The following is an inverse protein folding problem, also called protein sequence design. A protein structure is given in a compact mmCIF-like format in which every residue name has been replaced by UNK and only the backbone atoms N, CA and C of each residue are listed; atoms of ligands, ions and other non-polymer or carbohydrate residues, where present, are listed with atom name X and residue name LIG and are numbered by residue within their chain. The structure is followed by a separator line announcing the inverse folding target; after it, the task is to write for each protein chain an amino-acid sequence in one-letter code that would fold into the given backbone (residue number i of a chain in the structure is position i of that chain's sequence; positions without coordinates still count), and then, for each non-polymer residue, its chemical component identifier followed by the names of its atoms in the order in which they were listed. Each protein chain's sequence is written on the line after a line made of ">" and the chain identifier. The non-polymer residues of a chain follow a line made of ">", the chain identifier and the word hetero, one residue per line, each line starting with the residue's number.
data_IF_817680744514
#
_entry.id   IF_817680744514
#
_cell.length_a   1.000
_cell.length_b   1.000
_cell.length_c   1.000
_cell.angle_alpha   90.00
_cell.angle_beta   90.00
_cell.angle_gamma   90.00
#
_symmetry.space_group_name_H-M   'P 1'
#
loop_
_entity.id
_entity.type
_entity.pdbx_description
1 polymer ?
#
# COMPACT_ATOMS: atom_id res chain seq x y z
N UNK A 1 22.42 -11.38 -13.00
CA UNK A 1 22.76 -9.71 -12.37
C UNK A 1 21.69 -10.35 -11.38
N UNK A 2 21.44 -9.91 -9.87
CA UNK A 2 20.90 -9.84 -9.08
C UNK A 2 20.39 -8.71 -8.83
N UNK A 3 18.98 -8.64 -8.94
CA UNK A 3 18.56 -6.72 -8.86
C UNK A 3 18.59 -6.71 -7.37
N UNK A 4 18.56 -5.15 -7.64
CA UNK A 4 18.91 -4.29 -6.42
C UNK A 4 17.75 -2.90 -6.72
N UNK A 5 16.88 -3.07 -5.78
CA UNK A 5 15.91 -2.04 -5.62
C UNK A 5 15.94 -0.66 -4.47
N UNK A 6 15.05 -0.40 -4.56
CA UNK A 6 15.29 1.06 -3.24
C UNK A 6 13.88 1.55 -3.54
N UNK A 7 13.03 1.92 -2.11
CA UNK A 7 12.17 2.61 -2.06
C UNK A 7 12.88 3.83 -1.02
N UNK A 8 12.97 4.83 -1.85
CA UNK A 8 13.25 6.32 -1.25
C UNK A 8 12.33 7.67 -0.84
N UNK A 9 11.74 6.94 0.40
CA UNK A 9 10.37 8.31 0.48
C UNK A 9 10.94 9.42 1.12
N UNK A 10 10.85 10.47 0.77
CA UNK A 10 10.99 11.80 1.98
C UNK A 10 10.17 11.66 3.53
N UNK A 11 10.85 11.94 4.50
CA UNK A 11 10.14 12.00 5.41
C UNK A 11 9.36 13.24 6.17
N UNK A 12 8.43 13.71 5.35
CA UNK A 12 7.96 15.09 5.16
C UNK A 12 6.76 14.93 5.68
N UNK A 13 5.93 13.65 5.70
CA UNK A 13 4.53 13.18 5.86
C UNK A 13 4.65 11.75 5.64
N UNK A 14 3.26 11.31 6.20
CA UNK A 14 3.01 9.73 6.18
C UNK A 14 2.65 9.41 5.06
N UNK A 15 3.10 7.73 4.95
CA UNK A 15 3.17 7.08 3.66
C UNK A 15 1.45 7.09 2.95
N UNK A 16 1.19 7.58 1.99
CA UNK A 16 -0.36 7.73 1.19
C UNK A 16 -0.07 5.70 0.53
N UNK A 17 -1.36 5.20 0.04
CA UNK A 17 -1.49 4.25 -0.39
C UNK A 17 -0.55 4.39 -1.92
N UNK A 18 0.06 5.53 -2.73
CA UNK A 18 0.52 5.51 -3.89
C UNK A 18 2.09 5.38 -3.17
N UNK A 19 2.79 5.82 -2.23
CA UNK A 19 4.21 5.65 -1.55
C UNK A 19 3.87 4.14 -1.86
N UNK A 20 3.14 3.50 -0.72
CA UNK A 20 2.70 1.85 -0.56
C UNK A 20 2.98 1.26 -1.75
N UNK A 21 1.96 1.30 -2.30
CA UNK A 21 2.24 0.59 -3.89
C UNK A 21 3.97 0.61 -4.70
N UNK A 22 4.32 2.10 -4.64
CA UNK A 22 5.65 2.05 -4.83
C UNK A 22 6.71 1.24 -4.35
N UNK A 23 6.55 1.20 -2.87
CA UNK A 23 7.80 0.49 -1.99
C UNK A 23 7.28 -1.14 -2.25
N UNK A 24 5.98 -1.61 -2.13
CA UNK A 24 5.15 -2.95 -2.41
C UNK A 24 6.09 -3.66 -3.84
N UNK A 25 6.15 -2.91 -5.13
CA UNK A 25 6.48 -3.03 -6.79
C UNK A 25 8.28 -2.65 -6.42
N UNK A 26 8.99 -2.35 -5.79
CA UNK A 26 10.61 -2.20 -5.89
C UNK A 26 10.78 -3.74 -4.56
N UNK A 27 9.89 -4.36 -3.92
CA UNK A 27 10.10 -5.55 -3.12
C UNK A 27 9.89 -6.69 -3.82
N UNK A 28 8.93 -6.40 -4.77
CA UNK A 28 7.80 -8.01 -5.25
C UNK A 28 9.54 -7.68 -6.75
N UNK A 29 10.01 -6.70 -7.23
CA UNK A 29 10.44 -7.43 -8.41
C UNK A 29 12.28 -7.89 -8.13
N UNK A 30 12.39 -7.04 -6.91
CA UNK A 30 13.66 -7.43 -6.15
C UNK A 30 13.64 -9.05 -5.65
N UNK A 31 12.31 -9.53 -4.87
CA UNK A 31 11.90 -10.50 -4.03
C UNK A 31 12.66 -12.42 -5.48
N UNK A 32 11.14 -11.92 -6.61
CA UNK A 32 11.28 -12.28 -7.40
C UNK A 32 13.01 -12.83 -8.21
N UNK A 33 13.59 -11.64 -7.91
CA UNK A 33 15.17 -12.50 -8.61
C UNK A 33 16.41 -12.56 -7.48
N UNK A 34 15.30 -13.14 -6.34
CA UNK A 34 16.71 -13.49 -5.07
C UNK A 34 17.23 -12.05 -4.09
N UNK A 35 16.78 -10.96 -5.17
CA UNK A 35 18.06 -9.59 -5.30
C UNK A 35 17.56 -9.06 -3.68
N UNK A 36 17.69 -7.40 -3.79
CA UNK A 36 18.02 -7.01 -2.79
C UNK A 36 17.12 -5.87 -3.19
N UNK A 37 16.12 -5.65 -1.97
CA UNK A 37 15.17 -4.22 -1.44
C UNK A 37 15.40 -3.72 -0.50
N UNK A 38 16.10 -2.26 -0.69
CA UNK A 38 16.44 -1.09 0.06
C UNK A 38 15.55 0.25 0.58
N UNK A 39 16.09 0.26 1.73
CA UNK A 39 14.92 1.75 2.21
C UNK A 39 15.84 2.84 2.38
N UNK A 40 15.72 4.16 1.70
CA UNK A 40 16.74 5.07 1.43
C UNK A 40 15.71 5.89 1.93
N UNK A 41 16.13 6.96 3.33
CA UNK A 41 15.24 7.45 3.94
C UNK A 41 15.61 9.09 3.17
N UNK A 42 15.40 9.87 2.24
CA UNK A 42 15.48 10.91 1.32
C UNK A 42 15.35 12.23 2.34
N UNK A 43 16.10 12.54 3.36
CA UNK A 43 15.86 13.40 4.43
C UNK A 43 16.76 14.78 4.16
N UNK A 44 17.62 14.89 2.97
CA UNK A 44 18.09 16.58 2.57
C UNK A 44 17.92 17.51 2.90
N UNK A 45 16.39 17.88 3.22
CA UNK A 45 15.84 18.50 3.55
C UNK A 45 15.56 18.35 4.98
N UNK A 46 16.33 18.88 5.90
CA UNK A 46 16.45 18.73 7.31
C UNK A 46 15.09 19.75 7.99
N UNK A 47 14.35 20.84 7.28
CA UNK A 47 13.51 21.70 7.94
C UNK A 47 12.67 20.63 7.84
N UNK A 48 12.05 20.11 7.01
CA UNK A 48 10.99 19.07 6.45
C UNK A 48 10.52 17.86 7.23
N UNK A 49 12.21 17.09 7.27
CA UNK A 49 12.32 15.97 7.88
C UNK A 49 11.82 15.73 8.85
N UNK A 50 11.02 14.95 9.46
CA UNK A 50 10.32 14.52 10.62
C UNK A 50 10.75 12.90 11.26
N UNK A 51 11.88 13.02 12.36
CA UNK A 51 12.20 11.65 13.13
C UNK A 51 10.62 10.76 13.18
N UNK A 52 9.46 11.23 13.71
CA UNK A 52 8.49 10.45 13.93
C UNK A 52 7.93 9.80 12.21
N UNK A 53 7.84 10.66 11.85
CA UNK A 53 7.62 10.45 9.85
C UNK A 53 8.80 8.94 9.67
N UNK A 54 9.82 8.78 10.07
CA UNK A 54 10.75 8.10 9.59
C UNK A 54 10.00 6.65 10.23
N UNK A 55 10.17 6.55 11.38
CA UNK A 55 9.62 5.90 12.63
C UNK A 55 8.52 5.38 11.99
N UNK A 56 7.53 5.86 11.53
CA UNK A 56 5.82 5.59 10.68
C UNK A 56 6.30 5.32 9.23
N UNK A 57 7.54 5.33 8.84
CA UNK A 57 7.80 4.42 7.11
C UNK A 57 8.22 3.72 7.92
N UNK A 58 9.09 3.21 8.77
CA UNK A 58 9.75 1.56 8.89
C UNK A 58 8.65 0.56 9.75
N UNK A 59 7.62 1.65 10.59
CA UNK A 59 6.50 0.74 11.52
C UNK A 59 5.33 0.30 10.16
N UNK A 60 5.00 1.15 9.16
CA UNK A 60 4.33 0.48 7.73
C UNK A 60 5.06 -0.38 7.30
N UNK A 61 5.73 -0.28 6.72
CA UNK A 61 6.88 -1.33 6.00
C UNK A 61 7.13 -2.44 6.69
N UNK A 62 7.15 -2.78 8.09
CA UNK A 62 7.45 -3.72 8.40
C UNK A 62 5.60 -4.18 8.71
N UNK A 63 4.77 -3.18 9.23
CA UNK A 63 3.25 -4.04 9.15
C UNK A 63 2.78 -4.67 7.13
N UNK A 64 3.17 -4.16 6.55
CA UNK A 64 3.33 -4.36 5.12
C UNK A 64 3.75 -5.86 4.62
N UNK A 65 5.10 -6.35 5.81
CA UNK A 65 6.06 -7.43 5.36
C UNK A 65 7.08 -7.04 4.63
N UNK A 66 7.15 -5.58 4.02
CA UNK A 66 8.00 -5.21 3.14
C UNK A 66 9.86 -4.67 3.83
N UNK A 67 10.21 -5.76 4.47
CA UNK A 67 11.64 -5.90 5.54
C UNK A 67 12.71 -5.23 4.76
N UNK A 68 13.47 -4.21 4.45
CA UNK A 68 14.70 -3.37 3.84
C UNK A 68 15.93 -4.70 3.90
N UNK A 69 16.52 -4.91 3.04
CA UNK A 69 17.76 -5.58 3.29
C UNK A 69 18.92 -4.93 3.93
N UNK A 70 18.59 -3.17 3.81
CA UNK A 70 19.09 -2.42 4.61
C UNK A 70 18.49 -0.98 4.86
N UNK A 71 18.75 -0.43 5.72
CA UNK A 71 18.17 1.13 5.05
C UNK A 71 19.56 2.57 5.47
N UNK A 72 18.90 3.33 4.59
CA UNK A 72 20.39 4.38 4.57
C UNK A 72 19.60 5.36 4.72
N UNK A 73 19.98 6.56 5.00
CA UNK A 73 20.00 8.13 5.13
C UNK A 73 20.62 9.24 4.65
N UNK A 74 19.95 9.91 3.91
CA UNK A 74 20.80 10.87 2.76
C UNK A 74 22.02 11.81 3.78
N UNK A 75 21.00 12.22 4.90
CA UNK A 75 21.65 13.05 5.91
C UNK A 75 23.01 12.56 6.87
N UNK A 76 23.57 11.28 6.55
CA UNK A 76 24.33 10.86 7.37
C UNK A 76 25.37 10.85 5.30
N UNK A 77 25.05 11.22 4.65
CA UNK A 77 26.01 10.64 3.14
C UNK A 77 26.53 12.20 2.64
N UNK A 78 26.31 13.53 3.28
CA UNK A 78 26.60 14.78 3.08
C UNK A 78 27.71 14.44 2.59
N UNK A 79 29.54 14.41 3.20
CA UNK A 79 30.44 14.43 2.66
C UNK A 79 30.70 13.59 1.32
N UNK A 80 30.29 12.20 0.89
CA UNK A 80 30.07 11.88 -0.18
C UNK A 80 29.49 12.84 -1.04
N UNK A 81 28.27 13.66 -1.14
CA UNK A 81 27.78 14.24 -2.34
C UNK A 81 28.75 15.94 -2.46
N UNK A 82 29.67 16.10 -1.22
CA UNK A 82 30.11 17.21 -1.75
C UNK A 82 31.71 16.57 -2.48
N UNK A 83 32.32 15.41 -2.18
CA UNK A 83 33.60 15.06 -2.94
C UNK A 83 32.83 14.66 -4.30
N UNK A 84 31.62 14.25 -4.96
CA UNK A 84 31.30 13.99 -6.35
C UNK A 84 30.84 14.99 -6.78
N UNK A 85 30.21 16.28 -6.22
CA UNK A 85 30.03 17.36 -6.44
C UNK A 85 31.06 18.46 -6.91
N UNK A 86 32.35 18.14 -6.19
CA UNK A 86 33.41 18.86 -6.47
C UNK A 86 34.04 18.30 -7.70
N UNK A 87 33.96 17.00 -7.85
CA UNK A 87 34.35 16.23 -9.19
C UNK A 87 33.36 16.76 -10.42
N UNK A 88 32.54 16.88 -10.05
CA UNK A 88 31.28 17.30 -11.43
C UNK A 88 32.03 19.13 -11.79
N UNK A 89 32.13 19.67 -10.41
CA UNK A 89 32.54 20.74 -10.70
C UNK A 89 33.74 21.45 -11.06
N UNK A 90 34.79 20.67 -10.90
CA UNK A 90 36.26 20.14 -11.50
C UNK A 90 36.03 20.38 -12.89
N UNK A 91 35.02 19.28 -13.48
CA UNK A 91 35.06 18.91 -15.27
C UNK A 91 33.74 19.67 -16.05
N UNK A 92 33.50 20.73 -15.30
CA UNK A 92 32.89 21.84 -15.64
C UNK A 92 31.35 21.24 -15.78
N UNK A 93 30.78 20.33 -15.09
CA UNK A 93 29.50 19.88 -15.33
C UNK A 93 28.63 20.18 -14.01
N UNK A 94 29.38 21.23 -13.68
CA UNK A 94 28.38 22.01 -12.55
C UNK A 94 28.91 23.57 -12.04
N UNK A 95 27.98 24.38 -12.26
CA UNK A 95 28.45 26.17 -11.99
C UNK A 95 27.23 26.93 -11.49
N UNK A 96 28.08 28.33 -10.96
CA UNK A 96 27.17 28.42 -9.77
C UNK A 96 26.33 29.77 -10.66
N UNK A 97 25.50 29.87 -9.66
CA UNK A 97 24.43 31.11 -10.14
C UNK A 97 23.96 31.87 -9.24
N UNK A 98 23.20 33.21 -9.08
CA UNK A 98 22.69 34.23 -8.98
C UNK A 98 22.11 34.91 -8.02
N UNK A 99 20.82 34.23 -9.30
CA UNK A 99 19.33 34.75 -9.76
C UNK A 99 18.49 34.87 -8.56
N UNK A 100 18.11 35.68 -7.82
CA UNK A 100 16.89 35.51 -7.15
C UNK A 100 15.72 34.72 -7.60
N UNK A 101 15.69 33.79 -6.51
CA UNK A 101 14.07 33.66 -7.17
C UNK A 101 13.07 34.66 -7.81
N UNK A 102 12.98 35.99 -6.97
CA UNK A 102 12.19 36.72 -7.86
C UNK A 102 12.69 37.60 -9.61
N UNK A 103 14.15 37.02 -9.52
CA UNK A 103 14.58 37.24 -10.86
C UNK A 103 14.21 36.29 -11.83
N UNK A 104 14.06 35.07 -11.06
CA UNK A 104 14.04 33.72 -11.87
C UNK A 104 12.23 33.34 -12.38
N UNK A 105 11.54 34.04 -11.56
CA UNK A 105 10.12 34.43 -11.74
C UNK A 105 10.25 35.63 -13.21
N UNK A 106 10.38 36.44 -12.82
CA UNK A 106 10.56 37.47 -14.06
C UNK A 106 10.81 36.64 -15.14
N UNK A 107 12.13 36.11 -15.03
CA UNK A 107 12.43 35.45 -16.49
C UNK A 107 11.12 34.35 -16.90
N UNK A 108 11.00 33.84 -16.31
CA UNK A 108 9.97 32.63 -16.65
C UNK A 108 8.46 33.67 -16.89
N UNK A 109 8.15 34.44 -16.55
CA UNK A 109 6.77 35.43 -16.55
C UNK A 109 6.88 35.92 -18.15
N UNK A 110 8.18 36.37 -18.23
CA UNK A 110 8.18 36.77 -19.47
C UNK A 110 8.81 35.78 -20.92
N UNK A 111 9.01 34.74 -20.65
CA UNK A 111 8.96 33.69 -21.90
C UNK A 111 7.60 33.18 -21.93
N UNK A 112 6.74 32.70 -20.68
CA UNK A 112 5.34 32.68 -21.30
C UNK A 112 4.34 33.38 -21.93
N UNK A 113 4.68 34.87 -21.41
CA UNK A 113 4.23 36.11 -22.06
C UNK A 113 4.63 35.79 -23.70
N UNK A 114 5.72 35.42 -24.19
CA UNK A 114 6.46 35.18 -25.54
C UNK A 114 5.79 33.95 -25.83
N UNK A 115 4.78 33.24 -24.89
CA UNK A 115 4.54 31.42 -25.85
C UNK A 115 5.18 30.73 -25.50
N UNK A 116 7.12 30.95 -25.04
CA UNK A 116 8.30 30.25 -25.34
C UNK A 116 7.97 29.42 -23.84
N UNK A 117 8.86 28.16 -23.84
CA UNK A 117 8.96 27.09 -23.02
C UNK A 117 9.49 28.04 -21.21
N UNK A 118 9.28 27.86 -20.66
CA UNK A 118 9.73 28.80 -19.28
C UNK A 118 11.56 27.69 -18.91
N UNK A 119 11.86 28.03 -19.78
CA UNK A 119 13.18 26.70 -19.48
C UNK A 119 14.28 28.01 -18.90
N UNK A 120 15.14 27.63 -17.58
CA UNK A 120 16.14 28.41 -17.81
C UNK A 120 17.18 28.58 -18.88
N UNK A 121 17.59 29.79 -18.94
CA UNK A 121 18.79 30.34 -20.11
C UNK A 121 19.75 30.59 -19.13
N UNK A 122 21.32 30.17 -19.35
CA UNK A 122 22.46 29.99 -18.94
C UNK A 122 22.93 31.67 -18.90
N UNK A 123 23.24 32.27 -17.80
CA UNK A 123 24.16 33.29 -18.36
C UNK A 123 25.63 33.04 -19.25
N UNK A 124 26.50 33.96 -19.51
CA UNK A 124 27.34 33.68 -20.76
C UNK A 124 28.23 33.32 -18.99
N UNK A 125 29.69 32.67 -19.36
CA UNK A 125 30.82 32.10 -19.09
C UNK A 125 31.12 33.58 -18.14
N UNK A 126 31.32 33.86 -16.92
CA UNK A 126 32.18 34.92 -16.47
C UNK A 126 31.46 35.94 -15.94
N UNK A 127 29.93 35.65 -16.04
CA UNK A 127 29.35 36.78 -15.66
C UNK A 127 29.11 37.28 -14.46
N UNK A 128 29.53 38.65 -14.21
CA UNK A 128 29.62 39.05 -12.69
C UNK A 128 29.03 38.55 -12.10
N UNK A 129 29.03 38.06 -10.49
CA UNK A 129 28.53 37.89 -9.38
C UNK A 129 28.20 38.91 -8.55
N UNK A 130 27.01 39.65 -8.20
CA UNK A 130 26.78 40.48 -7.02
C UNK A 130 27.44 40.33 -5.78
N UNK A 131 28.03 41.38 -5.04
CA UNK A 131 28.91 41.28 -3.91
C UNK A 131 28.27 40.84 -3.09
N UNK A 132 28.62 39.98 -2.26
CA UNK A 132 27.40 39.67 -0.86
C UNK A 132 26.66 38.11 -1.11
N UNK A 133 26.51 37.86 -2.66
CA UNK A 133 25.24 36.60 -3.12
C UNK A 133 25.65 35.55 -2.68
N UNK A 134 25.15 34.34 -1.98
CA UNK A 134 25.42 33.36 -1.97
C UNK A 134 25.01 32.54 -3.12
N UNK A 135 25.61 32.12 -4.46
CA UNK A 135 25.11 31.28 -5.66
C UNK A 135 24.33 29.90 -4.86
N UNK A 136 23.62 29.64 -5.66
CA UNK A 136 22.77 28.34 -6.06
C UNK A 136 23.54 27.24 -6.78
N UNK A 137 24.01 26.31 -7.18
CA UNK A 137 24.29 25.66 -8.67
C UNK A 137 23.32 24.52 -9.04
N UNK A 138 23.71 24.65 -10.70
CA UNK A 138 23.15 23.87 -11.19
C UNK A 138 23.98 23.16 -11.92
N UNK A 139 23.41 21.55 -12.37
CA UNK A 139 24.33 21.00 -13.34
C UNK A 139 23.46 21.24 -14.72
N UNK A 140 24.25 21.45 -15.77
CA UNK A 140 25.39 21.60 -16.65
C UNK A 140 24.21 20.55 -17.53
N UNK A 141 23.26 20.53 -18.43
CA UNK A 141 22.84 19.27 -19.44
C UNK A 141 23.27 19.17 -20.73
N UNK A 142 23.91 18.63 -20.91
CA UNK A 142 24.58 18.51 -22.37
C UNK A 142 23.20 18.70 -23.28
N UNK A 143 23.47 19.84 -24.24
CA UNK A 143 22.23 19.67 -25.47
C UNK A 143 22.65 18.88 -26.74
N UNK A 144 24.04 18.15 -26.88
CA UNK A 144 24.33 18.12 -28.10
C UNK A 144 23.47 16.87 -28.75
N UNK A 145 22.85 16.22 -27.78
CA UNK A 145 22.20 14.76 -28.45
C UNK A 145 20.96 14.64 -27.45
N UNK A 146 19.65 14.22 -28.07
CA UNK A 146 18.40 13.42 -27.29
C UNK A 146 19.11 12.87 -26.13
N UNK A 147 18.19 12.90 -24.95
CA UNK A 147 18.37 11.77 -23.88
C UNK A 147 17.01 10.68 -24.36
N UNK A 148 17.80 9.38 -24.61
CA UNK A 148 16.78 8.10 -24.56
C UNK A 148 17.38 7.24 -24.01
N UNK A 149 16.05 6.03 -23.57
CA UNK A 149 16.18 5.54 -22.55
C UNK A 149 14.89 3.98 -23.36
N UNK A 150 14.74 3.11 -23.10
CA UNK A 150 13.52 2.50 -22.97
C UNK A 150 13.35 1.87 -21.37
N UNK A 151 12.54 2.19 -21.02
CA UNK A 151 11.52 2.64 -20.05
C UNK A 151 10.76 0.85 -19.70
N UNK A 152 11.12 0.30 -18.63
CA UNK A 152 10.54 -1.05 -18.50
C UNK A 152 8.83 -0.96 -18.53
N UNK A 153 8.19 -0.16 -18.37
CA UNK A 153 6.30 0.14 -18.69
C UNK A 153 6.32 0.94 -19.33
N UNK A 154 7.07 1.91 -19.64
CA UNK A 154 6.14 3.20 -20.62
C UNK A 154 7.18 2.93 -22.35
N UNK A 155 7.82 2.26 -22.25
CA UNK A 155 8.65 2.02 -23.47
C UNK A 155 9.79 2.49 -23.95
N UNK A 156 9.96 3.15 -25.03
CA UNK A 156 10.83 4.18 -25.67
C UNK A 156 10.60 5.93 -25.26
N UNK A 157 11.39 6.05 -24.44
CA UNK A 157 11.24 7.81 -24.31
C UNK A 157 12.56 8.60 -24.71
N UNK A 158 11.80 9.58 -24.99
CA UNK A 158 12.63 10.73 -26.20
C UNK A 158 12.76 11.72 -25.29
N UNK A 159 13.84 12.60 -25.16
CA UNK A 159 13.41 13.86 -24.45
C UNK A 159 14.96 15.12 -24.92
N UNK A 160 14.11 16.35 -25.18
CA UNK A 160 15.29 17.13 -25.95
C UNK A 160 15.80 18.25 -24.79
N UNK A 161 17.74 17.93 -24.27
CA UNK A 161 17.41 18.46 -23.37
C UNK A 161 17.27 19.78 -23.42
N UNK A 162 17.10 20.58 -24.43
CA UNK A 162 17.45 22.12 -24.88
C UNK A 162 16.03 22.70 -24.20
N UNK A 163 15.04 21.67 -24.36
CA UNK A 163 13.47 21.89 -23.46
C UNK A 163 13.53 21.21 -22.00
N UNK A 164 14.31 21.02 -21.24
CA UNK A 164 14.53 20.99 -20.09
C UNK A 164 15.65 21.93 -19.57
N UNK A 165 14.98 22.55 -18.26
CA UNK A 165 16.05 23.92 -17.75
C UNK A 165 17.37 23.20 -16.63
N UNK A 166 18.49 23.54 -16.91
CA UNK A 166 19.58 23.21 -15.91
C UNK A 166 19.29 22.89 -14.68
N UNK A 167 19.14 21.62 -14.26
CA UNK A 167 18.50 21.49 -12.34
C UNK A 167 18.98 22.20 -11.78
N UNK A 168 18.61 22.78 -10.50
CA UNK A 168 19.05 23.34 -10.02
C UNK A 168 19.69 21.99 -8.59
N UNK A 169 21.05 21.38 -8.07
CA UNK A 169 20.93 20.41 -7.35
C UNK A 169 21.33 20.88 -5.79
N UNK A 170 22.08 22.02 -5.68
CA UNK A 170 22.57 22.64 -4.46
C UNK A 170 21.79 24.67 -4.55
N UNK A 171 21.44 24.89 -3.07
CA UNK A 171 20.78 26.05 -2.96
C UNK A 171 21.79 26.76 -2.29
N UNK A 172 21.49 27.96 -2.48
CA UNK A 172 22.64 29.12 -1.70
C UNK A 172 22.29 28.99 -0.15
N UNK A 173 22.30 28.25 0.47
CA UNK A 173 22.29 27.98 1.95
C UNK A 173 22.64 26.71 1.95
N UNK A 174 23.59 25.84 0.79
CA UNK A 174 23.75 25.00 1.11
C UNK A 174 23.26 23.91 1.22
N UNK A 175 22.05 23.44 0.93
CA UNK A 175 21.37 22.87 1.10
C UNK A 175 20.84 21.88 -0.13
N UNK A 176 21.26 20.82 0.25
CA UNK A 176 20.98 19.51 -0.79
C UNK A 176 19.67 19.62 -1.76
N UNK A 177 19.92 19.30 -3.27
CA UNK A 177 18.22 19.26 -3.57
C UNK A 177 18.40 17.60 -4.23
N UNK A 178 17.54 16.94 -4.25
CA UNK A 178 16.96 15.57 -4.28
C UNK A 178 17.76 15.01 -5.48
N UNK A 179 17.77 15.23 -6.53
CA UNK A 179 18.62 15.18 -7.78
C UNK A 179 19.77 14.27 -7.48
N UNK A 180 20.43 15.02 -7.32
CA UNK A 180 22.25 14.63 -7.48
C UNK A 180 22.40 13.68 -6.03
N UNK A 181 21.76 13.72 -4.85
CA UNK A 181 22.04 12.35 -3.80
C UNK A 181 21.51 11.60 -4.49
N UNK A 182 20.35 11.50 -5.03
CA UNK A 182 19.93 10.45 -5.70
C UNK A 182 20.52 9.48 -6.56
N UNK A 183 21.26 10.48 -7.18
CA UNK A 183 22.05 9.55 -8.23
C UNK A 183 23.34 8.91 -7.78
N UNK A 184 24.06 10.27 -6.80
CA UNK A 184 25.67 9.16 -5.84
C UNK A 184 24.65 8.33 -5.13
N UNK A 185 23.79 8.09 -4.53
CA UNK A 185 23.34 6.77 -3.78
C UNK A 185 23.48 5.52 -4.59
N UNK A 186 22.17 6.06 -5.73
CA UNK A 186 22.08 5.19 -6.59
C UNK A 186 23.12 3.71 -7.52
N UNK A 187 24.61 5.29 -7.62
CA UNK A 187 25.46 4.61 -7.79
C UNK A 187 26.13 3.88 -6.77
N UNK A 188 26.19 4.52 -5.54
CA UNK A 188 27.18 3.57 -4.30
C UNK A 188 26.68 2.66 -3.84
N UNK A 189 24.79 2.36 -3.99
CA UNK A 189 23.93 1.04 -3.25
C UNK A 189 24.08 0.22 -4.69
N UNK A 190 24.85 0.15 -5.80
CA UNK A 190 24.65 -0.49 -6.69
C UNK A 190 23.17 -0.79 -7.11
N UNK A 191 22.10 0.14 -7.50
CA UNK A 191 21.03 -0.09 -7.40
C UNK A 191 20.65 -0.26 -9.09
N UNK A 192 19.84 -1.69 -9.23
CA UNK A 192 19.87 -2.10 -10.69
C UNK A 192 18.54 -1.44 -11.37
N UNK A 193 17.56 -1.26 -10.61
CA UNK A 193 16.54 -1.09 -11.16
C UNK A 193 15.61 -0.15 -10.13
N UNK A 194 15.37 1.18 -10.59
CA UNK A 194 14.05 2.58 -9.65
C UNK A 194 13.00 2.49 -10.95
N UNK A 195 12.04 1.79 -9.96
CA UNK A 195 10.25 1.99 -10.30
C UNK A 195 10.23 2.75 -9.50
N UNK A 196 9.28 3.89 -10.10
CA UNK A 196 8.42 4.90 -8.87
C UNK A 196 7.45 5.34 -10.35
N UNK A 197 6.55 6.47 -9.79
CA UNK A 197 5.85 7.06 -10.37
C UNK A 197 5.98 7.99 -11.63
N UNK A 198 5.18 8.17 -12.56
CA UNK A 198 5.91 8.68 -13.39
C UNK A 198 5.67 10.34 -14.26
N UNK A 199 5.36 10.93 -12.69
CA UNK A 199 5.80 12.00 -12.72
C UNK A 199 7.17 12.41 -12.40
N UNK A 200 7.86 11.97 -11.93
CA UNK A 200 9.27 11.37 -12.47
C UNK A 200 10.31 11.16 -13.56
N UNK A 201 9.40 11.42 -14.86
CA UNK A 201 9.92 10.36 -16.29
C UNK A 201 10.52 11.80 -16.70
N UNK A 202 10.77 13.11 -16.27
CA UNK A 202 11.41 13.98 -16.77
C UNK A 202 12.49 14.23 -15.96
N UNK A 203 12.83 13.91 -14.75
CA UNK A 203 13.63 13.96 -13.49
C UNK A 203 14.87 12.41 -13.99
N UNK A 204 14.02 11.49 -14.45
CA UNK A 204 14.89 10.34 -15.20
C UNK A 204 15.77 10.52 -16.08
N UNK A 205 15.27 11.74 -17.27
CA UNK A 205 15.97 12.16 -18.12
C UNK A 205 17.60 12.84 -18.09
N UNK A 206 16.83 13.90 -16.75
CA UNK A 206 17.96 14.42 -16.51
C UNK A 206 19.07 13.88 -15.27
N UNK A 207 18.53 12.70 -14.76
CA UNK A 207 19.26 11.96 -14.09
C UNK A 207 20.58 10.99 -14.73
N UNK A 208 20.21 10.66 -15.79
CA UNK A 208 20.84 9.59 -17.41
C UNK A 208 22.29 10.40 -17.34
N UNK A 209 21.81 11.87 -17.76
CA UNK A 209 22.69 12.70 -18.01
C UNK A 209 24.16 12.96 -16.89
N UNK A 210 23.23 12.72 -15.13
CA UNK A 210 24.28 12.49 -14.29
C UNK A 210 25.29 11.69 -13.62
N UNK A 211 24.37 10.32 -14.33
CA UNK A 211 24.88 9.10 -14.33
C UNK A 211 26.15 9.48 -15.25
N UNK A 212 25.87 9.66 -16.67
CA UNK A 212 27.35 9.54 -17.58
C UNK A 212 28.41 10.63 -17.01
N UNK A 213 27.98 11.92 -16.69
CA UNK A 213 28.73 12.74 -15.97
C UNK A 213 29.37 11.95 -14.88
N UNK A 214 29.12 11.47 -13.89
CA UNK A 214 30.31 10.62 -13.37
C UNK A 214 30.50 9.66 -13.45
N UNK A 215 30.44 8.85 -14.30
CA UNK A 215 31.05 7.58 -15.19
C UNK A 215 30.54 6.59 -14.52
N UNK A 216 29.26 6.51 -14.28
CA UNK A 216 28.82 5.52 -14.09
C UNK A 216 27.78 4.74 -15.01
N UNK A 217 27.05 3.42 -15.19
CA UNK A 217 25.85 2.85 -15.96
C UNK A 217 24.94 2.96 -15.25
N UNK A 218 23.95 3.63 -15.76
CA UNK A 218 22.33 3.91 -15.21
C UNK A 218 21.52 2.57 -14.56
N UNK A 219 20.79 2.51 -13.89
CA UNK A 219 20.05 1.93 -13.79
C UNK A 219 18.54 1.45 -14.83
N UNK A 220 18.33 0.29 -14.79
CA UNK A 220 17.01 0.09 -15.55
C UNK A 220 16.11 0.90 -15.10
N UNK A 221 15.32 1.59 -15.95
CA UNK A 221 13.94 2.48 -15.39
C UNK A 221 12.71 1.85 -15.53
N UNK A 222 11.63 2.22 -14.98
CA UNK A 222 10.40 1.38 -14.58
C UNK A 222 9.40 3.12 -14.28
N UNK A 223 8.43 3.76 -15.06
CA UNK A 223 7.24 4.46 -14.40
C UNK A 223 6.54 3.85 -14.44
N UNK A 224 5.54 3.56 -13.23
CA UNK A 224 4.17 3.60 -13.47
C UNK A 224 3.20 4.61 -13.10
N UNK A 225 1.99 4.22 -13.87
CA UNK A 225 1.12 5.09 -13.87
C UNK A 225 0.83 5.36 -12.36
N UNK A 226 0.22 7.16 -12.25
CA UNK A 226 0.30 7.69 -10.78
C UNK A 226 -1.41 6.99 -10.07
N UNK A 227 -1.32 6.52 -9.09
CA UNK A 227 -3.00 6.18 -8.43
C UNK A 227 -4.09 7.44 -8.47
N UNK A 228 -5.31 7.52 -8.55
CA UNK A 228 -5.94 8.13 -8.55
C UNK A 228 -7.31 8.01 -7.45
N UNK A 229 -7.81 8.92 -6.83
CA UNK A 229 -8.89 8.52 -5.85
C UNK A 229 -10.16 9.00 -6.20
N UNK A 230 -11.24 8.02 -6.50
CA UNK A 230 -12.46 9.20 -6.88
C UNK A 230 -12.47 10.48 -6.07
N UNK A 231 -12.82 11.29 -6.56
CA UNK A 231 -13.32 12.61 -6.86
C UNK A 231 -14.46 12.41 -5.34
N UNK A 232 -14.68 13.19 -4.11
CA UNK A 232 -15.54 13.36 -3.31
C UNK A 232 -15.73 12.88 -1.95
N UNK A 233 -15.39 11.29 -2.04
CA UNK A 233 -15.47 10.43 -0.76
C UNK A 233 -14.74 10.19 -0.19
N UNK A 234 -13.58 10.03 -0.63
CA UNK A 234 -12.21 9.15 -0.73
C UNK A 234 -10.54 10.86 -0.51
N UNK A 235 -10.69 11.25 -0.87
CA UNK A 235 -10.15 11.96 -1.14
C UNK A 235 -9.59 13.13 0.70
N UNK A 236 -10.77 13.04 1.33
CA UNK A 236 -10.19 13.68 2.75
C UNK A 236 -10.04 12.76 3.75
N UNK A 237 -10.61 11.17 3.18
CA UNK A 237 -10.17 10.11 4.03
C UNK A 237 -9.08 9.56 3.89
N UNK A 238 -8.22 9.00 2.40
CA UNK A 238 -7.45 8.76 2.52
C UNK A 238 -6.25 9.19 1.66
N UNK A 239 -7.13 10.38 1.16
CA UNK A 239 -5.09 11.52 0.67
C UNK A 239 -4.51 11.81 1.61
N UNK A 240 -4.78 12.07 3.02
CA UNK A 240 -4.36 12.36 4.16
C UNK A 240 -3.97 11.53 5.24
N UNK A 241 -4.47 10.32 5.48
CA UNK A 241 -4.56 9.00 6.39
C UNK A 241 -3.93 8.49 5.54
N UNK A 242 -3.23 7.28 6.42
CA UNK A 242 -2.00 6.33 5.79
C UNK A 242 -2.24 4.95 6.17
N UNK A 243 -1.64 4.22 6.21
CA UNK A 243 -1.37 2.89 6.87
C UNK A 243 -2.32 3.04 7.77
N UNK A 244 -2.44 3.73 8.98
CA UNK A 244 -3.12 3.36 10.33
C UNK A 244 -4.86 4.10 9.96
N UNK A 245 -5.06 4.17 9.00
CA UNK A 245 -6.79 4.36 8.66
C UNK A 245 -6.92 2.62 8.59
N UNK A 246 -6.17 1.93 7.08
CA UNK A 246 -6.31 1.01 7.17
C UNK A 246 -6.36 -0.44 8.38
N UNK A 247 -4.99 0.09 9.07
CA UNK A 247 -5.50 -1.01 10.38
C UNK A 247 -6.17 -0.49 11.08
N UNK A 248 -6.50 0.67 11.36
CA UNK A 248 -8.05 0.53 12.17
C UNK A 248 -9.20 0.25 11.58
N UNK A 249 -9.19 0.48 10.18
CA UNK A 249 -10.56 -0.42 9.47
C UNK A 249 -10.47 -2.06 9.65
N UNK A 250 -9.32 -2.53 10.13
CA UNK A 250 -9.43 -3.71 10.71
C UNK A 250 -8.91 -4.74 9.07
N UNK A 251 -8.31 -4.07 8.11
CA UNK A 251 -7.58 -4.54 6.76
C UNK A 251 -6.38 -5.26 7.19
N UNK A 252 -5.91 -6.73 6.81
CA UNK A 252 -5.01 -7.25 6.41
C UNK A 252 -3.43 -6.79 5.48
N UNK A 253 -2.78 -6.70 5.92
CA UNK A 253 -1.86 -6.05 5.01
C UNK A 253 -1.26 -6.86 3.97
N UNK A 254 -1.53 -8.24 3.64
CA UNK A 254 -1.69 -9.18 2.45
C UNK A 254 -3.05 -8.92 1.64
N UNK A 255 -4.02 -8.48 2.36
CA UNK A 255 -5.59 -7.90 1.57
C UNK A 255 -4.83 -6.72 0.57
N UNK A 256 -4.39 -5.73 0.95
CA UNK A 256 -3.63 -4.43 0.78
C UNK A 256 -2.62 -4.38 -0.03
N UNK A 257 -1.62 -5.10 0.02
CA UNK A 257 -0.58 -6.13 -0.92
C UNK A 257 -1.25 -6.67 -2.45
N UNK A 258 -2.36 -7.59 -1.93
CA UNK A 258 -2.28 -8.24 -2.88
C UNK A 258 -3.41 -7.57 -4.16
N UNK A 259 -4.15 -6.27 -4.10
CA UNK A 259 -4.77 -5.38 -4.09
C UNK A 259 -4.00 -4.47 -5.46
N UNK A 260 -2.88 -4.02 -4.86
CA UNK A 260 -2.02 -2.91 -5.37
C UNK A 260 -0.49 -3.94 -6.05
N UNK A 261 -0.57 -4.73 -5.28
CA UNK A 261 0.56 -5.86 -6.61
C UNK A 261 -0.20 -5.57 -8.00
N UNK A 262 -1.04 -5.55 -8.15
CA UNK A 262 -2.19 -5.81 -9.47
C UNK A 262 -3.13 -4.64 -9.86
N UNK A 263 -2.95 -3.48 -9.06
CA UNK A 263 -3.96 -2.32 -8.99
C UNK A 263 -3.07 -1.35 -10.36
N UNK A 264 -3.77 -1.35 -11.57
CA UNK A 264 -3.16 -0.70 -13.16
C UNK A 264 -2.48 -1.53 -13.90
N UNK A 265 -2.56 -2.99 -13.49
CA UNK A 265 -2.18 -4.44 -14.52
C UNK A 265 -3.06 -4.76 -15.50
N UNK A 266 -2.68 -5.62 -16.27
CA UNK A 266 -3.89 -5.90 -17.50
C UNK A 266 -4.53 -7.28 -16.44
N UNK A 267 -3.70 -7.83 -15.53
CA UNK A 267 -3.85 -8.96 -14.51
C UNK A 267 -5.47 -9.01 -13.56
N UNK A 268 -6.06 -9.90 -13.69
CA UNK A 268 -6.80 -10.12 -12.10
C UNK A 268 -6.32 -9.79 -11.18
N UNK A 269 -7.11 -9.51 -9.45
CA UNK A 269 -6.84 -8.83 -8.79
C UNK A 269 -6.99 -10.94 -7.68
N UNK A 270 -6.22 -10.85 -7.40
CA UNK A 270 -5.85 -13.00 -6.72
C UNK A 270 -5.32 -11.84 -5.74
N UNK A 271 -6.19 -12.56 -4.71
CA UNK A 271 -5.87 -12.76 -3.17
C UNK A 271 -4.32 -13.61 -2.82
N UNK A 272 -3.42 -13.31 -2.01
CA UNK A 272 -2.87 -14.81 -1.58
C UNK A 272 -2.38 -14.00 -0.38
N UNK A 273 -1.77 -14.82 0.79
CA UNK A 273 -1.71 -15.17 1.55
C UNK A 273 0.07 -14.25 2.59
N UNK A 274 1.24 -14.64 1.30
CA UNK A 274 2.08 -14.04 1.54
C UNK A 274 3.04 -13.14 0.64
N UNK A 275 3.71 -12.79 0.26
CA UNK A 275 4.49 -11.83 -0.45
C UNK A 275 4.88 -12.39 -1.46
N UNK A 276 5.60 -14.15 -1.14
CA UNK A 276 6.56 -14.57 -2.41
C UNK A 276 5.47 -15.28 -3.34
N UNK A 277 4.42 -15.62 -3.04
CA UNK A 277 3.54 -15.78 -4.51
C UNK A 277 3.02 -14.62 -4.80
N UNK A 278 2.83 -13.27 -4.43
CA UNK A 278 2.52 -12.06 -4.91
C UNK A 278 4.08 -11.73 -6.01
N UNK A 279 5.33 -12.15 -5.34
CA UNK A 279 6.20 -11.77 -6.36
C UNK A 279 6.91 -12.93 -7.71
N UNK A 280 6.40 -14.13 -7.46
CA UNK A 280 6.57 -15.18 -8.48
C UNK A 280 5.55 -14.38 -9.48
N UNK A 281 4.63 -13.75 -9.54
CA UNK A 281 3.05 -13.63 -10.20
C UNK A 281 3.22 -12.08 -10.54
N UNK A 282 4.70 -11.47 -9.93
CA UNK A 282 5.05 -10.00 -10.50
C UNK A 282 5.15 -9.67 -11.75
N UNK A 283 4.82 -8.91 -12.85
CA UNK A 283 5.62 -8.84 -14.21
C UNK A 283 5.22 -7.60 -14.73
N UNK A 284 6.19 -6.09 -15.08
CA UNK A 284 6.11 -4.75 -14.73
C UNK A 284 5.71 -5.29 -16.50
N UNK A 285 5.70 -5.73 -17.11
CA UNK A 285 5.49 -5.89 -18.86
C UNK A 285 3.54 -5.78 -18.64
N UNK A 286 2.95 -6.19 -17.60
CA UNK A 286 1.51 -5.91 -17.36
C UNK A 286 0.65 -4.67 -17.59
N UNK A 287 1.76 -3.95 -16.54
CA UNK A 287 1.21 -2.51 -16.21
C UNK A 287 0.56 -1.60 -17.35
N UNK A 288 -0.25 -1.01 -17.44
CA UNK A 288 -0.68 0.25 -18.04
C UNK A 288 -0.21 1.38 -18.05
N UNK A 289 -0.89 2.53 -18.79
CA UNK A 289 -0.27 3.97 -18.69
C UNK A 289 -0.94 4.26 -18.57
N UNK A 290 -2.46 4.19 -18.23
CA UNK A 290 -3.17 5.04 -17.41
C UNK A 290 -3.86 4.82 -16.01
N UNK A 291 -3.63 6.20 -15.82
CA UNK A 291 -4.19 6.27 -14.17
C UNK A 291 -4.78 5.22 -13.55
N UNK A 292 -4.44 4.39 -12.36
CA UNK A 292 -5.20 3.23 -11.47
C UNK A 292 -5.99 3.68 -10.37
N UNK A 293 -7.57 3.27 -10.74
CA UNK A 293 -8.22 3.88 -9.29
C UNK A 293 -8.14 3.67 -8.34
N UNK A 294 -8.11 3.62 -7.44
CA UNK A 294 -7.81 3.48 -6.02
C UNK A 294 -9.06 3.14 -5.55
N UNK A 295 -9.72 1.93 -4.63
CA UNK A 295 -11.09 1.96 -4.15
C UNK A 295 -11.40 1.49 -2.88
N UNK A 296 -11.61 1.75 -1.74
CA UNK A 296 -11.93 1.55 -0.72
C UNK A 296 -12.44 -0.01 -0.79
N UNK A 297 -13.63 -0.24 -1.42
CA UNK A 297 -14.35 -1.16 -1.23
C UNK A 297 -13.66 -2.37 -2.02
N UNK A 298 -13.16 -2.21 -2.90
CA UNK A 298 -11.88 -2.93 -3.24
C UNK A 298 -10.81 -4.00 -2.49
N UNK A 299 -10.38 -3.29 -1.02
CA UNK A 299 -9.67 -3.10 -0.46
C UNK A 299 -10.42 -4.45 0.45
N UNK A 300 -11.34 -3.59 1.11
CA UNK A 300 -12.43 -4.63 1.88
C UNK A 300 -13.13 -6.25 1.37
N UNK A 301 -13.48 -5.85 0.09
CA UNK A 301 -13.24 -7.03 -0.67
C UNK A 301 -12.33 -7.96 -0.52
N UNK A 302 -11.25 -7.67 -1.03
CA UNK A 302 -9.39 -8.29 -1.15
C UNK A 302 -9.55 -8.95 0.19
N UNK A 303 -10.09 -8.41 1.72
CA UNK A 303 -9.64 -8.50 3.11
C UNK A 303 -10.35 -9.59 3.05
N UNK A 304 -12.23 -9.34 3.12
CA UNK A 304 -12.82 -10.25 3.06
C UNK A 304 -12.37 -12.14 2.22
N UNK A 305 -11.87 -11.91 0.96
CA UNK A 305 -11.55 -12.91 0.35
C UNK A 305 -10.19 -13.39 0.95
N UNK A 306 -9.54 -12.76 2.02
CA UNK A 306 -8.08 -12.95 2.34
C UNK A 306 -8.79 -14.20 3.47
N UNK A 307 -9.40 -13.14 4.43
CA UNK A 307 -9.92 -14.13 5.23
C UNK A 307 -10.46 -15.67 5.26
N UNK A 308 -11.11 -15.69 4.38
CA UNK A 308 -12.34 -16.50 3.97
C UNK A 308 -11.13 -17.53 3.20
N UNK A 309 -10.05 -17.27 2.66
CA UNK A 309 -8.96 -18.71 2.22
C UNK A 309 -8.33 -18.90 3.11
N UNK A 310 -7.45 -17.80 3.76
CA UNK A 310 -6.55 -18.54 4.42
C UNK A 310 -6.74 -19.56 5.64
N UNK A 311 -5.63 -20.31 5.87
CA UNK A 311 -6.04 -21.14 6.83
C UNK A 311 -5.59 -20.09 8.20
N UNK A 312 -5.82 -21.37 9.65
CA UNK A 312 -5.34 -20.33 10.96
C UNK A 312 -3.80 -20.33 11.13
N UNK A 313 -2.87 -21.01 10.66
CA UNK A 313 -1.88 -21.22 10.29
C UNK A 313 -1.09 -19.85 9.97
N UNK A 314 -1.89 -19.70 8.92
CA UNK A 314 -1.20 -18.49 7.84
C UNK A 314 -1.50 -16.69 8.72
N UNK A 315 -2.70 -16.72 9.33
CA UNK A 315 -3.30 -15.55 10.05
C UNK A 315 -3.16 -15.77 11.97
N UNK A 316 -2.80 -16.78 12.70
CA UNK A 316 -2.95 -17.23 13.52
C UNK A 316 -2.27 -15.42 14.18
N UNK A 317 -0.71 -15.00 13.83
CA UNK A 317 -0.34 -13.74 14.79
C UNK A 317 -1.16 -12.47 14.45
N UNK A 318 -2.17 -12.43 13.80
CA UNK A 318 -3.33 -11.10 13.93
C UNK A 318 -4.28 -11.61 14.00
N UNK A 319 -4.81 -12.91 14.98
CA UNK A 319 -5.79 -13.07 15.68
C UNK A 319 -5.32 -12.52 17.10
N UNK A 320 -6.23 -11.88 17.68
CA UNK A 320 -6.32 -11.28 18.99
C UNK A 320 -6.90 -11.86 19.81
N UNK A 321 -7.60 -12.81 19.07
CA UNK A 321 -8.98 -13.42 20.08
C UNK A 321 -8.70 -14.46 20.25
N UNK A 322 -8.53 -15.25 21.58
CA UNK A 322 -8.14 -16.93 21.89
C UNK A 322 -9.43 -17.68 21.30
N UNK A 323 -8.92 -17.92 20.07
CA UNK A 323 -10.16 -19.00 19.28
C UNK A 323 -9.02 -20.43 19.13
N UNK A 324 -9.95 -21.62 18.85
CA UNK A 324 -9.15 -22.43 18.49
C UNK A 324 -9.02 -22.53 17.16
N UNK A 325 -8.37 -23.35 15.86
CA UNK A 325 -8.16 -23.64 14.92
C UNK A 325 -9.60 -23.90 14.20
N UNK A 326 -10.19 -24.65 14.50
CA UNK A 326 -11.64 -25.57 14.43
C UNK A 326 -12.50 -24.60 14.21
N UNK A 327 -12.63 -23.40 15.35
CA UNK A 327 -13.42 -22.69 15.38
C UNK A 327 -13.36 -21.35 14.16
N UNK A 328 -12.36 -21.54 13.95
CA UNK A 328 -11.21 -20.27 12.56
C UNK A 328 -11.99 -20.94 11.62
N UNK A 329 -11.71 -22.26 11.14
CA UNK A 329 -12.15 -22.36 10.12
C UNK A 329 -13.94 -22.76 9.92
N UNK A 330 -14.87 -22.85 11.46
CA UNK A 330 -15.94 -22.67 11.08
C UNK A 330 -16.85 -21.71 10.77
N UNK A 331 -15.78 -20.60 11.02
CA UNK A 331 -16.16 -18.95 11.47
C UNK A 331 -15.62 -18.20 10.33
N UNK A 332 -14.52 -18.39 9.61
CA UNK A 332 -13.74 -17.47 8.86
C UNK A 332 -14.51 -16.95 7.34
N UNK A 333 -15.47 -18.48 6.73
CA UNK A 333 -16.45 -17.68 5.56
C UNK A 333 -17.51 -16.59 5.90
N UNK A 334 -17.47 -16.03 7.14
CA UNK A 334 -18.70 -14.88 7.37
C UNK A 334 -18.49 -14.01 8.06
N UNK A 335 -17.03 -13.69 8.19
CA UNK A 335 -16.25 -12.61 8.84
C UNK A 335 -15.42 -11.90 7.88
N UNK A 336 -15.56 -10.26 7.94
CA UNK A 336 -14.97 -9.54 7.01
C UNK A 336 -13.32 -8.94 7.27
N UNK A 337 -13.45 -9.61 8.73
CA UNK A 337 -12.44 -8.73 10.14
C UNK A 337 -12.20 -9.48 10.78
N UNK A 338 -11.15 -9.25 11.41
CA UNK A 338 -10.54 -10.58 12.50
C UNK A 338 -11.55 -10.02 13.66
N UNK A 339 -11.71 -8.80 14.00
CA UNK A 339 -12.55 -8.15 15.29
C UNK A 339 -14.13 -9.22 15.10
N UNK A 340 -14.39 -9.31 14.24
CA UNK A 340 -15.57 -9.90 14.47
C UNK A 340 -16.04 -11.60 15.24
N UNK A 341 -14.36 -11.84 14.81
CA UNK A 341 -14.33 -13.39 15.44
C UNK A 341 -14.80 -12.77 17.42
N UNK A 342 -14.80 -11.87 17.78
CA UNK A 342 -14.54 -11.92 19.48
C UNK A 342 -16.35 -11.92 19.73
N UNK A 343 -17.39 -11.41 18.51
CA UNK A 343 -18.72 -11.42 18.25
C UNK A 343 -18.78 -12.57 18.31
N UNK A 344 -18.57 -13.46 17.28
CA UNK A 344 -19.03 -14.88 17.04
C UNK A 344 -18.57 -15.79 18.07
N UNK A 345 -17.43 -15.51 19.22
CA UNK A 345 -16.97 -16.47 20.24
C UNK A 345 -18.33 -15.93 21.10
N UNK A 346 -18.60 -15.07 21.27
CA UNK A 346 -19.92 -14.91 22.27
C UNK A 346 -20.94 -15.30 21.71
N UNK A 347 -21.10 -15.64 20.08
CA UNK A 347 -22.10 -16.84 19.87
C UNK A 347 -22.00 -18.38 20.31
N UNK A 348 -20.75 -18.60 20.09
CA UNK A 348 -20.28 -20.09 20.96
C UNK A 348 -20.30 -20.50 22.06
N UNK A 349 -19.64 -19.72 22.68
CA UNK A 349 -19.57 -19.74 24.26
C UNK A 349 -20.28 -18.39 24.87
N UNK A 350 -20.60 -17.37 24.88
CA UNK A 350 -21.36 -16.54 25.44
C UNK A 350 -22.69 -16.37 25.77
N UNK A 351 -23.06 -15.90 26.97
CA UNK A 351 -24.77 -15.76 26.98
C UNK A 351 -25.14 -14.51 26.00
N UNK A 352 -25.91 -15.20 25.04
CA UNK A 352 -27.15 -14.04 23.92
C UNK A 352 -27.95 -13.24 25.02
N UNK A 353 -28.50 -12.47 24.62
CA UNK A 353 -29.61 -11.64 25.39
C UNK A 353 -30.42 -12.78 24.50
N UNK A 354 -31.64 -12.54 25.18
CA UNK A 354 -33.10 -13.31 24.21
C UNK A 354 -33.16 -12.64 23.02
N UNK A 355 -33.49 -13.37 21.79
CA UNK A 355 -33.46 -12.57 20.63
C UNK A 355 -34.96 -11.83 20.71
N UNK A 356 -35.09 -10.84 20.07
CA UNK A 356 -36.49 -10.51 19.85
C UNK A 356 -37.16 -11.43 18.57
N UNK A 357 -38.46 -11.55 19.69
CA UNK A 357 -39.21 -12.91 18.47
C UNK A 357 -40.58 -12.37 18.40
N UNK A 358 -40.84 -12.23 17.56
CA UNK A 358 -42.61 -11.95 16.90
C UNK A 358 -43.37 -12.94 17.97
N UNK A 359 -44.92 -12.63 17.84
CA UNK A 359 -45.44 -13.13 18.66
C UNK A 359 -46.27 -14.52 18.33
N UNK A 360 -45.89 -14.65 16.66
CA UNK A 360 -46.43 -16.18 16.01
C UNK A 360 -45.23 -16.99 16.03
N UNK A 361 -43.96 -16.46 16.43
CA UNK A 361 -42.70 -17.52 16.38
C UNK A 361 -42.68 -17.73 18.02
N UNK A 362 -43.19 -17.58 18.93
CA UNK A 362 -42.90 -17.90 20.38
C UNK A 362 -43.13 -19.66 20.98
N UNK A 363 -44.13 -19.91 20.29
CA UNK A 363 -44.83 -20.97 20.21
C UNK A 363 -44.16 -22.12 19.89
N UNK A 364 -43.47 -22.04 18.49
CA UNK A 364 -42.82 -22.62 17.63
C UNK A 364 -41.35 -22.85 18.35
N UNK A 365 -41.09 -21.79 18.83
CA UNK A 365 -39.36 -21.87 19.43
C UNK A 365 -39.54 -22.49 20.54
N UNK A 366 -40.69 -22.44 21.60
CA UNK A 366 -41.03 -23.60 22.83
C UNK A 366 -41.14 -24.66 22.63
N UNK A 367 -41.94 -24.91 21.59
CA UNK A 367 -41.45 -26.82 20.97
C UNK A 367 -40.37 -26.95 20.42
N UNK A 368 -39.29 -26.19 20.09
CA UNK A 368 -38.07 -26.50 19.07
C UNK A 368 -36.81 -26.71 20.57
N UNK A 369 -37.22 -25.70 21.77
CA UNK A 369 -37.04 -26.12 22.90
C UNK A 369 -36.90 -27.36 23.79
N UNK A 370 -38.33 -27.99 23.04
CA UNK A 370 -38.83 -28.96 23.79
C UNK A 370 -38.00 -30.47 23.53
N UNK A 371 -37.89 -29.94 21.98
CA UNK A 371 -37.50 -31.06 21.13
C UNK A 371 -35.89 -31.37 21.24
N UNK A 372 -35.19 -30.03 20.98
CA UNK A 372 -33.50 -29.84 20.75
C UNK A 372 -33.17 -30.35 22.47
N UNK A 373 -34.57 -30.50 23.89
CA UNK A 373 -33.86 -30.90 25.05
C UNK A 373 -33.53 -32.87 25.07
N UNK A 374 -34.88 -33.36 23.93
CA UNK A 374 -34.72 -34.30 23.96
C UNK A 374 -34.41 -35.50 22.92
N UNK A 375 -33.15 -34.47 21.86
CA UNK A 375 -32.87 -35.06 20.95
C UNK A 375 -31.30 -36.25 21.37
N UNK A 376 -30.87 -37.33 20.50
CA UNK A 376 -29.20 -37.47 21.13
C UNK A 376 -28.40 -36.60 20.16
N UNK A 377 -27.67 -35.61 21.06
CA UNK A 377 -26.88 -34.63 20.74
C UNK A 377 -25.32 -35.08 19.97
N UNK A 378 -24.98 -36.31 20.55
CA UNK A 378 -23.94 -37.38 19.50
C UNK A 378 -23.71 -37.57 18.18
N UNK A 379 -25.16 -37.50 17.43
CA UNK A 379 -25.66 -38.11 16.18
C UNK A 379 -25.63 -36.25 15.52
N UNK A 380 -26.69 -35.68 14.51
CA UNK A 380 -26.68 -35.07 13.80
C UNK A 380 -27.90 -34.44 14.46
N UNK A 381 -27.30 -33.27 15.44
CA UNK A 381 -29.00 -32.93 15.97
C UNK A 381 -29.62 -31.77 15.60
N UNK A 382 -29.11 -30.62 14.29
CA UNK A 382 -29.28 -29.94 13.53
C UNK A 382 -30.89 -30.11 12.65
N UNK A 383 -30.08 -31.53 11.80
CA UNK A 383 -31.04 -32.36 10.74
C UNK A 383 -32.48 -33.09 11.45
N UNK A 384 -32.01 -33.67 12.47
CA UNK A 384 -32.81 -34.25 13.69
C UNK A 384 -34.10 -33.01 14.22
N UNK A 385 -33.44 -32.37 14.11
CA UNK A 385 -34.45 -31.12 14.65
C UNK A 385 -35.05 -30.00 13.91
N UNK A 386 -34.45 -30.44 12.74
CA UNK A 386 -35.08 -29.43 11.45
C UNK A 386 -36.21 -30.50 10.92
N UNK A 387 -35.89 -31.61 10.66
CA UNK A 387 -37.10 -32.98 10.40
C UNK A 387 -37.91 -32.78 11.17
N UNK A 388 -38.02 -33.09 12.24
CA UNK A 388 -39.05 -32.72 13.96
C UNK A 388 -40.26 -31.43 13.42
N UNK A 389 -39.16 -30.75 12.91
CA UNK A 389 -39.87 -28.83 12.92
C UNK A 389 -40.82 -29.19 11.84
N UNK A 390 -40.28 -29.55 10.52
CA UNK A 390 -41.03 -29.64 9.23
C UNK A 390 -42.70 -30.27 9.43
N UNK A 391 -42.81 -31.24 10.18
CA UNK A 391 -43.81 -31.90 10.78
C UNK A 391 -44.84 -30.84 11.00
N UNK A 392 -44.59 -29.53 11.37
CA UNK A 392 -45.71 -28.38 12.44
C UNK A 392 -45.91 -27.76 10.97
N UNK A 393 -45.62 -28.10 9.90
CA UNK A 393 -46.32 -27.39 8.35
C UNK A 393 -45.26 -26.36 8.03
N UNK A 394 -44.24 -25.52 8.74
CA UNK A 394 -43.16 -24.41 8.27
C UNK A 394 -42.26 -24.87 7.23
N UNK A 395 -41.83 -24.16 6.71
CA UNK A 395 -40.90 -24.57 5.57
C UNK A 395 -39.75 -23.64 5.22
N UNK A 396 -38.63 -23.94 4.46
CA UNK A 396 -37.90 -22.53 3.82
C UNK A 396 -37.65 -21.49 5.44
N UNK A 397 -37.94 -19.68 4.72
CA UNK A 397 -37.37 -19.45 5.44
C UNK A 397 -38.03 -18.73 7.63
N UNK A 398 -39.05 -19.13 6.65
CA UNK A 398 -40.24 -19.26 8.41
C UNK A 398 -39.99 -20.89 9.33
N UNK A 399 -39.34 -21.11 8.38
CA UNK A 399 -38.88 -22.37 9.54
C UNK A 399 -37.28 -21.93 10.28
N UNK A 400 -36.29 -21.78 8.85
CA UNK A 400 -35.37 -21.69 9.68
C UNK A 400 -34.83 -20.43 9.99
N UNK A 401 -35.34 -19.28 10.42
CA UNK A 401 -34.86 -17.95 10.29
C UNK A 401 -35.58 -17.92 11.72
N UNK A 402 -35.89 -17.96 12.35
CA UNK A 402 -36.60 -18.20 13.58
C UNK A 402 -35.61 -18.89 14.51
N UNK A 403 -35.41 -19.80 14.15
CA UNK A 403 -33.92 -20.89 14.78
C UNK A 403 -32.95 -20.14 15.00
N UNK A 404 -32.49 -19.61 14.12
CA UNK A 404 -31.09 -19.55 13.33
C UNK A 404 -30.90 -18.01 14.31
N UNK A 405 -32.03 -16.80 14.59
CA UNK A 405 -32.32 -15.87 15.20
C UNK A 405 -32.05 -16.36 16.77
N UNK A 406 -32.69 -17.13 17.06
CA UNK A 406 -33.01 -17.80 18.54
C UNK A 406 -31.50 -18.30 19.17
N UNK A 407 -30.62 -19.11 18.49
CA UNK A 407 -29.48 -19.78 18.59
C UNK A 407 -28.47 -18.97 18.88
N UNK A 408 -28.22 -17.28 17.57
CA UNK A 408 -27.29 -16.79 17.23
C UNK A 408 -27.61 -15.48 17.22
N UNK A 409 -28.86 -14.90 17.81
CA UNK A 409 -28.97 -13.77 17.70
C UNK A 409 -28.79 -12.87 16.08
N UNK A 410 -28.82 -13.92 15.21
CA UNK A 410 -28.55 -13.14 13.59
C UNK A 410 -28.99 -13.79 12.89
N UNK A 411 -29.55 -13.10 11.65
CA UNK A 411 -30.39 -13.31 10.07
C UNK A 411 -29.29 -14.26 9.45
N UNK A 412 -27.76 -14.31 9.35
CA UNK A 412 -26.99 -15.13 8.32
C UNK A 412 -26.27 -15.00 9.12
N UNK A 413 -24.94 -16.52 8.92
CA UNK A 413 -24.03 -16.28 9.59
C UNK A 413 -23.39 -18.22 8.96
N UNK A 414 -22.19 -18.78 9.45
CA UNK A 414 -21.75 -19.87 9.48
C UNK A 414 -23.56 -21.08 9.04
N UNK A 415 -22.79 -22.55 8.41
CA UNK A 415 -24.01 -23.69 8.64
C UNK A 415 -24.65 -24.16 9.65
N UNK A 416 -25.74 -24.18 9.86
CA UNK A 416 -26.20 -24.31 11.40
C UNK A 416 -25.80 -25.94 11.94
N UNK A 417 -25.73 -26.96 11.06
CA UNK A 417 -25.23 -28.13 11.48
C UNK A 417 -24.19 -28.30 12.37
N UNK A 418 -22.69 -27.70 11.65
CA UNK A 418 -21.60 -27.54 12.45
C UNK A 418 -21.79 -26.66 13.77
N UNK A 419 -22.29 -25.69 13.62
CA UNK A 419 -22.00 -24.26 14.83
C UNK A 419 -23.67 -24.63 15.61
N UNK A 420 -24.62 -25.26 15.20
CA UNK A 420 -25.52 -25.81 16.47
C UNK A 420 -24.62 -26.74 17.50
N UNK A 421 -24.05 -27.92 17.04
CA UNK A 421 -23.19 -28.81 17.55
C UNK A 421 -21.82 -28.21 18.61
N UNK A 422 -21.24 -26.98 18.12
CA UNK A 422 -19.97 -26.50 18.66
C UNK A 422 -21.04 -25.72 19.88
N UNK A 423 -22.01 -24.66 19.73
CA UNK A 423 -22.77 -24.12 20.81
C UNK A 423 -23.35 -24.95 22.28
N UNK A 424 -23.89 -26.47 21.37
CA UNK A 424 -24.01 -27.48 22.59
C UNK A 424 -25.33 -27.61 23.32
N UNK A 425 -26.10 -28.75 23.52
CA UNK A 425 -27.02 -28.63 24.03
C UNK A 425 -27.64 -27.79 25.05
N UNK A 426 -26.83 -27.75 26.12
CA UNK A 426 -27.37 -26.97 27.13
C UNK A 426 -27.72 -25.16 26.67
N UNK A 427 -26.20 -24.80 26.08
CA UNK A 427 -26.69 -23.39 25.36
C UNK A 427 -27.86 -23.09 24.32
N UNK A 428 -28.16 -24.12 23.69
CA UNK A 428 -29.32 -24.17 22.32
C UNK A 428 -30.30 -24.17 23.15
N UNK A 429 -30.57 -25.29 23.85
CA UNK A 429 -32.12 -25.47 24.73
C UNK A 429 -32.05 -23.82 25.10
N UNK A 430 -31.24 -23.80 26.05
CA UNK A 430 -31.48 -22.20 26.97
C UNK A 430 -31.78 -21.38 26.12
N UNK A 431 -31.10 -20.80 25.33
CA UNK A 431 -31.76 -19.69 23.83
C UNK A 431 -32.77 -20.11 23.11
N UNK A 432 -33.00 -20.96 22.78
CA UNK A 432 -34.72 -21.46 22.30
C UNK A 432 -35.94 -21.06 23.69
N UNK A 433 -35.35 -21.40 24.67
CA UNK A 433 -36.63 -21.02 25.87
C UNK A 433 -36.60 -19.89 26.14
N UNK A 434 -35.42 -19.10 26.24
CA UNK A 434 -35.03 -17.58 26.07
C UNK A 434 -36.27 -16.69 25.19
N UNK A 435 -35.95 -17.31 24.01
CA UNK A 435 -36.75 -17.12 23.15
C UNK A 435 -38.02 -17.13 22.56
N UNK A 436 -38.64 -17.71 23.48
CA UNK A 436 -39.59 -18.27 23.37
C UNK A 436 -40.27 -17.78 24.28
N UNK A 437 -39.73 -16.88 25.71
CA UNK A 437 -40.80 -16.68 26.25
C UNK A 437 -40.54 -14.49 25.99
#
# INVERSE_FOLDING_TARGET
>A
MTVTTRFAPSPTGRLHVGNIRTALHNYLLAAQSGGRFLLRIDDTDLERSREEHVIAIVADLDWLGLVPAATVRQSERFEMYEREFDKLRADGRVYACTETPEELDIQRKILLGRKLPPIYTRKPEGAPAPEGVAPHWRFMLDYSSPIEWDDLVRGHQKFEPALISDPVIRRADGSWLYLLPSVIDDIDLAITHVLRGEDHVTNSAVQLQMFAALGAAPPMLAHTALLVAEEGKLSKRLGSSGVDELKAAGIEPMALNSLLARLGTSQPVEVRTNLEELAEGFDLATFGRAPAHFDFGEVEEANRKLLHHASYGEIANAILAEISAEDYELLKGNISRLSELEQWLLVLDGDLPAAETADEDRAFLAQAASIAADLDWSGEPWAELAAALKATGRKGKALFLPLRRALTGRDSGPEMAPLLKRIGKDRAVARLNAASN
#
